data_IF_156780756871
#
_entry.id   IF_156780756871
#
_cell.length_a   1.000
_cell.length_b   1.000
_cell.length_c   1.000
_cell.angle_alpha   90.00
_cell.angle_beta   90.00
_cell.angle_gamma   90.00
#
_symmetry.space_group_name_H-M   'P 1'
#
loop_
_entity.id
_entity.type
_entity.pdbx_description
1 polymer ?
#
# COMPACT_ATOMS: atom_id res chain seq x y z
N UNK A 1 -18.65 6.42 23.22
CA UNK A 1 -18.40 7.25 24.34
C UNK A 1 -17.26 7.22 24.59
N UNK A 2 -16.55 6.18 25.51
CA UNK A 2 -15.58 5.73 26.32
C UNK A 2 -14.25 5.96 25.14
N UNK A 3 -13.70 5.65 24.54
CA UNK A 3 -12.84 5.67 23.80
C UNK A 3 -12.77 7.28 23.44
N UNK A 4 -13.54 8.08 23.16
CA UNK A 4 -13.70 9.95 22.83
C UNK A 4 -12.85 10.60 24.06
N UNK A 5 -13.53 9.75 25.26
CA UNK A 5 -13.68 10.52 26.48
C UNK A 5 -11.46 9.82 26.99
N UNK A 6 -11.41 8.84 26.86
CA UNK A 6 -9.77 8.09 26.70
C UNK A 6 -9.04 9.32 25.44
N UNK A 7 -9.66 9.49 24.70
CA UNK A 7 -8.52 10.45 23.80
C UNK A 7 -8.27 11.79 24.60
N UNK A 8 -9.34 12.85 25.13
CA UNK A 8 -9.22 13.92 25.80
C UNK A 8 -8.32 13.61 27.12
N UNK A 9 -8.59 12.58 27.94
CA UNK A 9 -7.64 12.73 29.01
C UNK A 9 -6.66 12.21 28.88
N UNK A 10 -5.87 11.93 27.53
CA UNK A 10 -4.12 11.37 27.24
C UNK A 10 -3.87 12.92 27.36
N UNK A 11 -2.53 13.21 28.36
CA UNK A 11 -1.68 14.44 28.67
C UNK A 11 -1.21 15.01 27.58
N UNK A 12 -0.68 14.13 26.52
CA UNK A 12 -0.51 14.30 24.85
C UNK A 12 -0.95 15.40 24.78
N UNK A 13 -2.68 14.86 24.32
CA UNK A 13 -3.61 16.24 23.76
C UNK A 13 -3.76 17.17 24.21
N UNK A 14 -3.55 17.17 25.79
CA UNK A 14 -4.22 18.44 26.34
C UNK A 14 -2.60 19.31 26.32
N UNK A 15 -1.44 19.09 26.53
CA UNK A 15 -0.23 19.56 25.98
C UNK A 15 -0.25 20.33 24.88
N UNK A 16 -0.51 19.67 23.36
CA UNK A 16 -0.96 20.09 22.26
C UNK A 16 -1.96 21.45 22.59
N UNK A 17 -3.45 20.65 23.27
CA UNK A 17 -4.16 21.88 23.31
C UNK A 17 -3.86 23.30 23.62
N UNK A 18 -2.81 23.62 24.83
CA UNK A 18 -2.75 24.42 25.71
C UNK A 18 -1.58 24.92 24.73
N UNK A 19 -0.57 24.22 24.00
CA UNK A 19 0.11 24.82 22.87
C UNK A 19 -0.40 25.58 21.59
N UNK A 20 -1.45 25.07 21.04
CA UNK A 20 -2.30 26.05 20.65
C UNK A 20 -2.50 27.43 20.71
N UNK A 21 -3.35 27.39 22.30
CA UNK A 21 -3.76 28.53 22.51
C UNK A 21 -2.84 29.44 22.82
N UNK A 22 -1.66 28.83 23.72
CA UNK A 22 -0.23 29.60 23.52
C UNK A 22 0.53 30.54 22.51
N UNK A 23 0.29 29.55 21.11
CA UNK A 23 0.96 29.97 19.32
C UNK A 23 -0.41 31.11 19.31
N UNK A 24 -1.57 30.91 20.07
CA UNK A 24 -2.76 31.50 19.49
C UNK A 24 -2.60 33.57 19.35
N UNK A 25 -2.56 33.23 20.87
CA UNK A 25 -2.23 34.95 21.97
C UNK A 25 -0.80 35.05 21.40
N UNK A 26 0.72 33.98 20.86
CA UNK A 26 1.75 35.10 20.69
C UNK A 26 1.38 35.25 19.23
N UNK A 27 0.65 34.76 18.25
CA UNK A 27 0.23 35.12 16.83
C UNK A 27 -0.58 36.35 16.51
N UNK A 28 -1.81 36.78 17.85
CA UNK A 28 -2.37 37.21 17.67
C UNK A 28 -1.85 38.93 17.96
N UNK A 29 -0.36 39.04 18.21
CA UNK A 29 0.30 40.53 18.50
C UNK A 29 0.94 40.33 17.32
N UNK A 30 1.35 40.46 16.12
CA UNK A 30 1.43 40.38 14.79
C UNK A 30 0.37 40.81 13.11
N UNK A 31 -1.10 40.12 14.40
CA UNK A 31 -2.37 40.49 13.79
C UNK A 31 -2.98 41.64 13.35
N UNK A 32 -2.08 42.96 13.61
CA UNK A 32 -2.44 44.25 13.26
C UNK A 32 -1.74 44.23 12.06
N UNK A 33 -0.90 43.66 11.02
CA UNK A 33 -0.54 43.72 9.95
C UNK A 33 -1.12 43.11 9.08
N UNK A 34 -2.00 42.36 9.03
CA UNK A 34 -3.04 41.05 7.98
C UNK A 34 -4.30 41.66 8.22
N UNK A 35 -5.17 42.48 7.24
CA UNK A 35 -6.36 42.86 7.24
C UNK A 35 -7.67 41.87 7.46
N UNK A 36 -6.95 40.23 7.46
CA UNK A 36 -7.87 39.47 7.96
C UNK A 36 -7.25 38.50 8.81
N UNK A 37 -8.05 38.25 10.21
CA UNK A 37 -7.84 37.47 10.88
C UNK A 37 -8.45 36.04 10.74
N UNK A 38 -7.53 35.26 10.37
CA UNK A 38 -7.61 34.39 10.46
C UNK A 38 -7.27 33.31 11.61
N UNK A 39 -8.24 32.62 12.50
CA UNK A 39 -7.53 32.17 13.88
C UNK A 39 -7.02 30.77 13.40
N UNK A 40 -5.93 30.64 14.40
CA UNK A 40 -5.23 29.53 14.11
C UNK A 40 -6.08 28.32 14.37
N UNK A 41 -7.11 28.24 14.92
CA UNK A 41 -8.16 26.79 14.75
C UNK A 41 -8.41 26.51 13.81
N UNK A 42 -9.07 27.70 13.21
CA UNK A 42 -9.16 27.13 11.27
C UNK A 42 -8.30 26.55 11.03
N UNK A 43 -6.76 27.00 10.86
CA UNK A 43 -6.10 26.40 10.05
C UNK A 43 -5.45 25.11 10.68
N UNK A 44 -5.47 24.71 11.87
CA UNK A 44 -5.47 23.61 12.23
C UNK A 44 -6.69 22.29 11.89
N UNK A 45 -8.22 23.10 12.40
CA UNK A 45 -8.84 22.13 11.65
C UNK A 45 -8.85 21.81 9.64
N UNK A 46 -8.50 22.60 9.55
CA UNK A 46 -8.29 22.48 7.74
C UNK A 46 -7.01 21.05 7.83
N UNK A 47 -6.07 21.45 8.55
CA UNK A 47 -4.60 20.64 8.07
C UNK A 47 -5.35 19.22 8.66
N UNK A 48 -5.92 19.07 9.84
CA UNK A 48 -6.51 18.20 10.15
C UNK A 48 -7.56 17.19 9.13
N UNK A 49 -8.36 17.81 8.48
CA UNK A 49 -9.47 17.41 7.41
C UNK A 49 -8.34 16.98 6.47
N UNK A 50 -7.22 17.49 5.99
CA UNK A 50 -6.61 16.97 4.82
C UNK A 50 -6.06 15.98 5.45
N UNK A 51 -5.27 15.73 6.47
CA UNK A 51 -4.69 14.39 6.97
C UNK A 51 -5.85 13.21 6.80
N UNK A 52 -7.22 13.77 7.38
CA UNK A 52 -7.75 12.66 7.68
C UNK A 52 -8.34 12.90 5.68
N UNK A 53 -8.62 13.28 4.99
CA UNK A 53 -8.72 12.19 3.66
C UNK A 53 -7.87 11.82 3.15
N UNK A 54 -6.50 12.22 3.59
CA UNK A 54 -5.28 11.75 3.16
C UNK A 54 -5.14 10.18 3.15
N UNK A 55 -5.42 10.29 4.53
CA UNK A 55 -5.44 8.25 5.24
C UNK A 55 -6.70 7.87 4.91
N UNK A 56 -8.37 8.51 4.21
CA UNK A 56 -9.47 7.87 4.01
C UNK A 56 -8.96 7.48 2.28
N UNK A 57 -8.28 8.10 1.89
CA UNK A 57 -8.28 7.86 0.08
C UNK A 57 -7.25 6.50 0.14
N UNK A 58 -6.09 6.60 1.09
CA UNK A 58 -4.88 5.87 0.94
C UNK A 58 -6.04 4.29 1.62
N UNK A 59 -6.85 4.25 2.47
CA UNK A 59 -7.56 3.46 3.02
C UNK A 59 -8.72 2.67 1.54
N UNK A 60 -9.11 3.38 1.03
CA UNK A 60 -10.14 3.61 0.06
C UNK A 60 -9.34 2.60 -0.88
N UNK A 61 -8.20 3.25 -1.80
CA UNK A 61 -7.30 2.52 -2.51
C UNK A 61 -6.59 1.42 -1.98
N UNK A 62 -6.26 0.60 -0.85
CA UNK A 62 -5.89 -0.29 -0.40
C UNK A 62 -7.12 -1.61 -0.77
N UNK A 63 -8.24 -1.07 -0.10
CA UNK A 63 -9.71 -1.56 -0.46
C UNK A 63 -10.10 -2.47 -1.75
N UNK A 64 -10.04 -1.29 -2.51
CA UNK A 64 -10.04 -1.32 -4.48
C UNK A 64 -8.84 -2.58 -4.65
N UNK A 65 -7.55 -1.99 -4.51
CA UNK A 65 -6.55 -2.96 -4.93
C UNK A 65 -6.78 -4.48 -4.06
N UNK A 66 -7.01 -4.86 -3.12
CA UNK A 66 -7.64 -5.52 -2.39
C UNK A 66 -8.28 -6.53 -3.24
N UNK A 67 -9.57 -5.88 -3.94
CA UNK A 67 -10.63 -6.61 -4.29
C UNK A 67 -10.60 -6.79 -6.20
N UNK A 68 -9.39 -6.19 -6.42
CA UNK A 68 -9.78 -6.07 -7.93
C UNK A 68 -8.33 -6.90 -8.59
N UNK A 69 -6.78 -7.06 -7.31
CA UNK A 69 -5.84 -7.58 -7.50
C UNK A 69 -5.47 -9.03 -7.23
N UNK A 70 -6.09 -9.96 -7.87
CA UNK A 70 -6.40 -11.08 -7.46
C UNK A 70 -5.97 -11.96 -8.15
N UNK A 71 -5.39 -11.70 -9.46
CA UNK A 71 -4.33 -12.31 -10.21
C UNK A 71 -3.58 -11.59 -11.34
N UNK A 72 -1.98 -12.70 -11.19
CA UNK A 72 -0.94 -11.30 -12.91
C UNK A 72 -0.29 -12.46 -12.78
N UNK A 73 0.99 -11.97 -14.08
CA UNK A 73 1.81 -13.18 -14.80
C UNK A 73 3.42 -12.62 -13.87
N UNK A 74 3.98 -13.97 -12.84
CA UNK A 74 5.10 -13.65 -12.91
C UNK A 74 6.13 -14.55 -13.14
N UNK A 75 7.69 -15.06 -13.33
CA UNK A 75 8.25 -15.55 -13.91
C UNK A 75 8.34 -15.89 -15.42
N UNK A 76 7.65 -15.27 -16.02
CA UNK A 76 8.27 -14.90 -17.84
C UNK A 76 7.06 -15.43 -18.58
N UNK A 77 5.91 -16.05 -17.74
CA UNK A 77 4.85 -16.65 -18.82
C UNK A 77 3.60 -16.96 -18.02
N UNK A 78 3.43 -17.60 -16.46
CA UNK A 78 2.55 -18.11 -16.02
C UNK A 78 1.46 -17.31 -15.57
N UNK A 79 0.44 -17.19 -15.36
CA UNK A 79 -0.71 -16.34 -14.65
C UNK A 79 -1.43 -17.02 -13.17
N UNK A 80 -1.03 -16.76 -12.00
CA UNK A 80 -1.43 -17.21 -10.98
C UNK A 80 -2.40 -16.31 -10.56
N UNK A 81 -3.17 -17.00 -9.61
CA UNK A 81 -4.37 -16.12 -8.85
C UNK A 81 -4.72 -16.82 -7.39
N UNK A 82 -4.71 -16.08 -6.78
CA UNK A 82 -5.16 -15.94 -5.44
C UNK A 82 -6.01 -15.41 -4.51
N UNK A 83 -6.33 -15.34 -3.30
CA UNK A 83 -7.10 -14.65 -2.40
C UNK A 83 -6.50 -14.26 -1.33
N UNK A 84 -7.08 -13.21 -1.15
CA UNK A 84 -6.73 -12.18 -0.27
C UNK A 84 -7.61 -12.71 1.08
N UNK A 85 -6.72 -12.96 1.78
CA UNK A 85 -7.22 -12.80 3.42
C UNK A 85 -7.00 -11.87 4.30
N UNK A 86 -7.60 -11.75 5.29
CA UNK A 86 -7.22 -10.61 6.36
C UNK A 86 -6.97 -11.08 7.20
N UNK A 87 -5.56 -11.04 7.25
CA UNK A 87 -4.55 -11.25 8.33
C UNK A 87 -3.87 -10.57 9.55
N UNK A 88 -3.43 -10.93 10.48
CA UNK A 88 -2.63 -9.75 11.98
C UNK A 88 -1.23 -10.72 12.16
N UNK A 89 -0.88 -11.76 10.95
CA UNK A 89 0.21 -12.54 11.26
C UNK A 89 1.59 -11.37 10.97
N UNK A 90 2.86 -11.49 11.14
CA UNK A 90 3.89 -10.83 11.50
C UNK A 90 4.39 -10.55 9.24
N UNK A 91 4.05 -11.31 8.68
CA UNK A 91 4.48 -11.47 7.03
C UNK A 91 2.47 -10.95 6.69
N UNK A 92 2.68 -9.35 6.52
CA UNK A 92 1.46 -9.35 5.58
C UNK A 92 1.60 -7.73 4.83
N UNK A 93 0.41 -7.63 4.12
CA UNK A 93 0.92 -6.15 3.36
C UNK A 93 -1.04 -5.32 3.82
N UNK A 94 -0.70 -4.46 4.46
CA UNK A 94 -1.97 -3.59 5.02
C UNK A 94 -3.47 -4.82 5.66
N UNK A 95 -2.73 -5.75 5.98
CA UNK A 95 -3.11 -6.32 6.94
C UNK A 95 -3.73 -7.79 6.33
N UNK A 96 -3.71 -8.07 4.87
CA UNK A 96 -3.56 -8.70 4.15
C UNK A 96 -2.60 -9.70 3.65
N UNK A 97 -3.11 -10.96 2.84
CA UNK A 97 -1.97 -11.55 3.09
C UNK A 97 -3.20 -12.42 1.43
N UNK A 98 -1.44 -13.34 0.87
CA UNK A 98 -2.09 -13.75 -0.43
C UNK A 98 -2.43 -15.36 0.05
N UNK A 99 -3.01 -15.81 0.17
CA UNK A 99 -3.20 -17.28 0.86
C UNK A 99 -4.05 -17.96 -1.02
N UNK A 100 -4.34 -19.30 -1.19
CA UNK A 100 -4.72 -20.45 -1.87
C UNK A 100 -4.08 -19.54 -3.40
N UNK A 101 -2.93 -19.57 -3.77
CA UNK A 101 -2.26 -19.23 -4.91
C UNK A 101 -2.10 -20.82 -5.99
N UNK A 102 -3.16 -20.49 -7.32
CA UNK A 102 -3.36 -21.38 -7.80
C UNK A 102 -2.89 -20.86 -9.17
N UNK A 103 -2.07 -21.68 -9.72
CA UNK A 103 -1.31 -21.57 -11.54
C UNK A 103 -2.75 -22.00 -12.14
N UNK A 104 -2.97 -20.77 -13.16
CA UNK A 104 -3.96 -20.83 -14.03
C UNK A 104 -2.75 -21.55 -15.58
N UNK A 105 -3.01 -22.64 -15.93
CA UNK A 105 -3.04 -22.72 -17.50
C UNK A 105 -3.17 -22.37 -18.24
N UNK A 106 -2.04 -21.39 -19.16
CA UNK A 106 -2.38 -21.08 -20.29
C UNK A 106 -3.13 -21.25 -21.53
N UNK A 107 -4.28 -20.99 -21.21
CA UNK A 107 -5.33 -21.61 -22.69
C UNK A 107 -4.34 -21.61 -23.88
N UNK A 108 -4.21 -23.10 -24.61
CA UNK A 108 -3.45 -23.61 -25.42
C UNK A 108 -4.95 -23.05 -26.57
N UNK A 109 -3.20 -21.95 -27.36
CA UNK A 109 -4.19 -21.28 -28.41
C UNK A 109 -4.62 -22.45 -29.63
N UNK A 110 -3.69 -23.82 -29.79
CA UNK A 110 -4.18 -25.03 -30.64
C UNK A 110 -3.97 -26.31 -29.71
N UNK A 111 -4.66 -26.95 -29.90
CA UNK A 111 -4.68 -28.13 -28.51
C UNK A 111 -3.80 -28.89 -29.22
N UNK A 112 -3.48 -29.08 -30.68
CA UNK A 112 -3.30 -29.96 -31.85
C UNK A 112 -1.66 -30.00 -31.90
N UNK A 113 -1.28 -28.73 -31.57
CA UNK A 113 0.26 -28.58 -31.43
C UNK A 113 1.19 -28.58 -29.87
N UNK A 114 1.96 -29.71 -30.16
CA UNK A 114 2.75 -30.45 -29.13
C UNK A 114 3.68 -28.74 -28.24
N UNK A 115 3.20 -28.80 -27.07
CA UNK A 115 3.98 -27.23 -26.85
C UNK A 115 5.31 -28.26 -26.18
N UNK A 116 6.21 -28.09 -26.12
CA UNK A 116 7.39 -27.77 -25.36
C UNK A 116 7.26 -27.78 -23.73
N UNK A 117 7.08 -28.15 -23.09
CA UNK A 117 6.81 -27.81 -21.67
C UNK A 117 8.47 -27.64 -21.46
N UNK A 118 9.28 -26.76 -21.81
CA UNK A 118 10.22 -26.58 -21.34
C UNK A 118 10.58 -26.68 -19.58
N UNK A 119 10.16 -27.01 -18.27
CA UNK A 119 9.90 -27.40 -17.61
C UNK A 119 10.27 -26.05 -16.51
N UNK A 120 10.25 -25.19 -16.88
CA UNK A 120 11.73 -24.27 -16.38
C UNK A 120 10.54 -22.54 -15.96
N UNK A 121 9.27 -22.61 -15.72
CA UNK A 121 8.62 -21.67 -15.55
C UNK A 121 7.53 -21.37 -14.04
N UNK A 122 7.29 -22.10 -13.30
CA UNK A 122 7.08 -21.81 -12.18
C UNK A 122 7.85 -21.65 -10.99
N UNK A 123 7.39 -20.56 -10.09
CA UNK A 123 8.34 -20.57 -9.10
C UNK A 123 7.95 -21.36 -7.99
N UNK A 124 8.52 -22.39 -7.84
CA UNK A 124 8.61 -23.29 -7.10
C UNK A 124 8.36 -23.19 -5.36
N UNK A 125 9.15 -22.05 -5.26
CA UNK A 125 9.17 -21.50 -3.91
C UNK A 125 7.72 -20.63 -3.29
N UNK A 126 6.54 -21.56 -2.54
CA UNK A 126 5.64 -20.76 -2.61
C UNK A 126 5.80 -19.63 -1.70
N UNK A 127 6.63 -19.38 -0.41
CA UNK A 127 7.12 -18.15 0.16
C UNK A 127 7.14 -16.77 -0.55
N UNK A 128 8.36 -17.44 -1.63
CA UNK A 128 8.71 -16.29 -2.57
C UNK A 128 7.70 -15.67 -3.62
N UNK A 129 6.62 -16.41 -3.56
CA UNK A 129 5.87 -16.05 -4.67
C UNK A 129 4.99 -15.47 -3.77
N UNK A 130 4.64 -15.65 -2.68
CA UNK A 130 3.88 -14.94 -1.67
C UNK A 130 3.99 -13.45 -1.64
N UNK A 131 5.75 -13.17 -1.22
CA UNK A 131 6.20 -11.82 -0.81
C UNK A 131 5.86 -11.20 -1.80
N UNK A 132 6.64 -11.88 -3.68
CA UNK A 132 6.46 -11.26 -4.59
C UNK A 132 5.24 -10.01 -5.14
N UNK A 133 3.90 -11.39 -4.55
CA UNK A 133 2.59 -10.58 -4.49
C UNK A 133 2.36 -9.78 -3.50
N UNK A 134 3.30 -9.80 -2.92
CA UNK A 134 2.61 -8.67 -1.46
C UNK A 134 3.09 -7.31 -1.96
N UNK A 135 4.31 -7.56 -2.47
CA UNK A 135 5.89 -6.32 -3.10
C UNK A 135 4.79 -5.48 -4.10
N UNK A 136 4.33 -6.30 -5.00
CA UNK A 136 3.17 -5.75 -5.99
C UNK A 136 2.03 -5.31 -5.68
N UNK A 137 1.70 -5.68 -4.70
CA UNK A 137 0.35 -5.09 -4.11
C UNK A 137 0.75 -3.48 -3.45
N UNK A 138 1.81 -3.84 -2.95
CA UNK A 138 2.45 -2.50 -2.05
C UNK A 138 2.92 -1.20 -2.99
N UNK A 139 3.60 -1.43 -4.11
CA UNK A 139 4.06 -0.68 -5.56
C UNK A 139 2.50 -0.50 -6.27
N UNK A 140 1.82 -1.08 -6.00
CA UNK A 140 0.61 -0.48 -6.70
C UNK A 140 -0.21 0.65 -6.09
N UNK A 141 -0.58 0.33 -4.18
CA UNK A 141 -0.84 1.50 -3.81
C UNK A 141 -0.82 2.35 -3.20
N UNK A 142 1.14 2.02 -3.20
CA UNK A 142 1.59 3.50 -3.08
C UNK A 142 1.75 4.47 -4.21
N UNK A 143 2.06 3.78 -5.10
CA UNK A 143 2.15 4.06 -6.72
C UNK A 143 3.38 5.57 -7.00
N UNK A 144 4.52 5.15 -6.60
CA UNK A 144 5.73 6.33 -5.89
C UNK A 144 6.80 5.63 -6.96
N UNK A 145 7.79 6.87 -7.55
CA UNK A 145 8.76 6.61 -8.07
C UNK A 145 10.00 5.57 -7.93
N UNK A 146 10.10 5.68 -6.34
CA UNK A 146 10.87 4.57 -5.91
C UNK A 146 10.55 3.42 -5.46
N UNK A 147 9.05 3.15 -5.70
CA UNK A 147 8.51 1.84 -5.62
C UNK A 147 8.14 1.41 -6.96
N UNK A 148 8.17 1.68 -7.96
CA UNK A 148 8.30 2.07 -9.56
C UNK A 148 9.81 1.17 -10.02
N UNK A 149 10.57 1.81 -9.65
CA UNK A 149 11.72 1.52 -9.69
C UNK A 149 12.52 0.50 -9.02
N UNK A 150 12.20 0.20 -7.68
CA UNK A 150 12.19 -1.33 -7.03
C UNK A 150 11.80 -2.20 -7.89
N UNK A 151 10.52 -2.53 -8.05
CA UNK A 151 9.73 -3.17 -9.02
C UNK A 151 10.42 -3.68 -10.12
N UNK A 152 10.66 -2.15 -10.86
CA UNK A 152 11.38 -2.48 -12.25
C UNK A 152 12.83 -3.23 -12.13
N UNK A 153 13.97 -2.86 -11.23
CA UNK A 153 14.78 -3.85 -10.72
C UNK A 153 14.53 -4.98 -10.46
N UNK A 154 13.81 -5.41 -10.08
CA UNK A 154 12.99 -6.75 -9.05
C UNK A 154 12.94 -7.17 -10.71
N UNK A 155 12.74 -6.64 -11.75
CA UNK A 155 11.88 -7.83 -12.71
C UNK A 155 13.37 -7.83 -13.85
N UNK A 156 14.13 -6.80 -13.40
CA UNK A 156 15.37 -7.14 -14.58
C UNK A 156 16.46 -7.54 -13.96
N UNK A 157 16.45 -7.76 -12.16
CA UNK A 157 17.15 -8.97 -12.01
C UNK A 157 17.00 -10.51 -12.53
N UNK A 158 15.06 -11.34 -12.42
CA UNK A 158 14.62 -11.83 -12.77
C UNK A 158 15.02 -12.35 -14.02
N UNK A 159 15.23 -11.55 -15.20
CA UNK A 159 15.44 -11.37 -16.39
C UNK A 159 16.80 -11.82 -16.83
N UNK A 160 17.57 -11.48 -16.21
CA UNK A 160 19.24 -11.67 -15.76
C UNK A 160 19.44 -12.94 -15.38
N UNK A 161 18.94 -13.39 -13.84
CA UNK A 161 19.18 -15.35 -13.71
C UNK A 161 18.23 -15.92 -14.72
N UNK A 162 16.99 -15.56 -15.08
CA UNK A 162 16.75 -16.60 -16.44
C UNK A 162 17.55 -16.71 -17.52
N UNK A 163 17.87 -15.60 -18.30
CA UNK A 163 19.00 -15.83 -18.92
C UNK A 163 20.97 -16.80 -18.56
N UNK A 164 20.95 -16.43 -17.23
CA UNK A 164 22.10 -17.36 -17.11
C UNK A 164 21.75 -18.81 -16.85
N UNK A 165 20.59 -18.91 -16.49
CA UNK A 165 20.11 -20.91 -16.32
C UNK A 165 19.95 -21.25 -17.56
N UNK A 166 20.33 -20.96 -18.65
CA UNK A 166 20.12 -21.72 -20.29
C UNK A 166 21.28 -21.50 -20.57
#
# INVERSE_FOLDING_TARGET
MKKLLLFFTNPIVGGALSLIGLLEILFSIPSSYFTYQISLWIIVLVVGVLILLHYFWKRIKILYYIKTYTSDSFGGSHMYKWRWIKTSFYTNVYGYFPDRIDVMETTKLNPNIPVIDCGHHYIQNKDLLQEYIMLSLYDKVENTKQTNLFMQQLHSLEAHYSKQRK
#
